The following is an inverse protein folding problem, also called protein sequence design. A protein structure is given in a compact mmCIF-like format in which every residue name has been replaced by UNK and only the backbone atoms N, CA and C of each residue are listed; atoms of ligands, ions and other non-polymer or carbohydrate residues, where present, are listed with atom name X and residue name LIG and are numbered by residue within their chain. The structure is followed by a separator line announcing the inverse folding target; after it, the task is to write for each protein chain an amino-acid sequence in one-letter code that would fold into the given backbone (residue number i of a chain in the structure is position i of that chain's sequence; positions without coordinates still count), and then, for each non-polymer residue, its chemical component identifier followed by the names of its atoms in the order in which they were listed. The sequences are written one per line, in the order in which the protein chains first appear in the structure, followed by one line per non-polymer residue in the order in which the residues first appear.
data_IF_896974722698
#
_entry.id   IF_896974722698
#
_cell.length_a   1.000
_cell.length_b   1.000
_cell.length_c   1.000
_cell.angle_alpha   90.00
_cell.angle_beta   90.00
_cell.angle_gamma   90.00
#
_symmetry.space_group_name_H-M   'P 1'
#
loop_
_entity.id
_entity.type
_entity.pdbx_description
1 polymer ?
#
# COMPACT_ATOMS: atom_id res chain seq x y z
N UNK A 1 -18.95 11.18 21.51
CA UNK A 1 -19.05 9.44 22.14
C UNK A 1 -17.33 9.58 21.19
N UNK A 2 -16.85 8.78 22.13
CA UNK A 2 -15.16 8.67 22.00
C UNK A 2 -15.20 7.79 21.32
N UNK A 3 -14.29 8.58 19.76
CA UNK A 3 -13.53 7.06 19.07
C UNK A 3 -12.48 6.46 19.64
N UNK A 4 -12.80 5.03 19.95
CA UNK A 4 -12.15 4.13 20.56
C UNK A 4 -10.36 4.62 20.71
N UNK A 5 -10.27 4.51 22.06
CA UNK A 5 -8.95 4.79 22.63
C UNK A 5 -7.23 4.09 21.93
N UNK A 6 -7.55 3.70 20.96
CA UNK A 6 -6.51 2.71 20.13
C UNK A 6 -6.55 3.05 18.47
N UNK A 7 -5.79 3.68 17.77
CA UNK A 7 -6.01 3.85 16.48
C UNK A 7 -5.29 3.11 15.79
N UNK A 8 -3.73 2.44 16.36
CA UNK A 8 -2.79 1.85 16.07
C UNK A 8 -2.46 0.34 16.37
N UNK A 9 -3.02 -0.26 15.07
CA UNK A 9 -2.61 -1.64 15.50
C UNK A 9 -1.08 -2.39 16.21
N UNK A 10 -0.88 -3.16 16.85
CA UNK A 10 0.38 -3.65 16.72
C UNK A 10 0.77 -4.18 15.60
N UNK A 11 2.36 -4.52 15.27
CA UNK A 11 2.92 -5.28 14.51
C UNK A 11 2.08 -6.66 14.25
N UNK A 12 1.99 -7.40 14.96
CA UNK A 12 1.36 -8.64 15.27
C UNK A 12 0.04 -8.96 14.38
N UNK A 13 -0.90 -7.71 15.17
CA UNK A 13 -2.18 -8.02 14.51
C UNK A 13 -2.68 -7.50 13.43
N UNK A 14 -1.82 -6.39 12.91
CA UNK A 14 -1.96 -6.05 11.51
C UNK A 14 -1.25 -7.12 10.69
N UNK A 15 -0.01 -7.92 10.78
CA UNK A 15 0.21 -8.31 10.17
C UNK A 15 -1.01 -10.01 9.99
N UNK A 16 -1.85 -10.15 11.16
CA UNK A 16 -2.38 -11.60 10.81
C UNK A 16 -3.73 -11.14 10.39
N UNK A 17 -4.33 -9.70 10.75
CA UNK A 17 -5.31 -8.95 10.07
C UNK A 17 -5.42 -8.68 8.10
N UNK A 18 -3.68 -8.53 7.88
CA UNK A 18 -3.25 -8.35 6.38
C UNK A 18 -3.41 -9.86 5.98
N UNK A 19 -2.93 -10.96 6.58
CA UNK A 19 -2.86 -12.11 6.39
C UNK A 19 -4.17 -12.67 6.18
N UNK A 20 -4.86 -12.73 6.70
CA UNK A 20 -6.64 -12.89 6.81
C UNK A 20 -7.90 -12.56 5.54
N UNK A 21 -7.05 -11.56 5.54
CA UNK A 21 -7.84 -10.60 4.14
C UNK A 21 -7.12 -10.78 2.90
N UNK A 22 -5.68 -11.41 2.80
CA UNK A 22 -5.15 -11.53 1.41
C UNK A 22 -5.72 -12.90 0.54
N UNK A 23 -5.87 -13.96 1.55
CA UNK A 23 -6.59 -15.12 1.21
C UNK A 23 -7.79 -15.41 0.72
N UNK A 24 -8.71 -13.29 0.80
CA UNK A 24 -9.82 -13.20 0.11
C UNK A 24 -9.96 -12.45 -0.82
N UNK A 25 -8.56 -12.30 -1.57
CA UNK A 25 -8.78 -11.19 -2.33
C UNK A 25 -9.17 -11.37 -3.46
N UNK A 26 -9.77 -12.61 -4.15
CA UNK A 26 -10.31 -12.95 -4.91
C UNK A 26 -11.83 -13.46 -5.05
N UNK A 27 -12.47 -11.78 -5.76
CA UNK A 27 -13.65 -11.46 -5.97
C UNK A 27 -14.37 -11.98 -6.78
N UNK A 28 -15.14 -13.51 -6.83
CA UNK A 28 -15.52 -14.07 -8.63
C UNK A 28 -16.92 -13.50 -8.50
N UNK A 29 -17.16 -13.45 -9.98
CA UNK A 29 -17.97 -12.68 -10.63
C UNK A 29 -19.61 -12.66 -10.05
N UNK A 30 -19.66 -14.46 -9.84
CA UNK A 30 -20.65 -14.20 -8.97
C UNK A 30 -20.90 -13.96 -7.70
N UNK A 31 -19.90 -13.46 -6.78
CA UNK A 31 -20.04 -12.85 -5.81
C UNK A 31 -20.53 -11.18 -5.97
N UNK A 32 -20.16 -10.67 -7.13
CA UNK A 32 -21.04 -9.31 -7.28
C UNK A 32 -22.02 -9.43 -7.84
N UNK A 33 -22.98 -10.38 -8.44
CA UNK A 33 -23.79 -10.49 -9.12
C UNK A 33 -25.10 -10.83 -8.18
N UNK A 34 -24.25 -11.85 -6.84
CA UNK A 34 -25.30 -11.88 -5.93
C UNK A 34 -25.07 -10.99 -5.04
N UNK A 35 -25.00 -9.86 -4.58
CA UNK A 35 -24.72 -8.74 -3.91
C UNK A 35 -26.15 -7.98 -3.94
N UNK A 36 -26.67 -8.23 -2.96
CA UNK A 36 -27.95 -7.12 -2.46
C UNK A 36 -28.07 -6.42 -1.76
N UNK A 37 -27.82 -5.42 -1.41
CA UNK A 37 -27.97 -4.53 -0.25
C UNK A 37 -29.03 -3.30 -0.67
N UNK A 38 -30.22 -2.91 0.19
CA UNK A 38 -31.17 -1.82 0.34
C UNK A 38 -30.25 -0.67 0.76
N UNK A 39 -28.84 -0.93 1.05
CA UNK A 39 -27.96 0.64 1.01
C UNK A 39 -27.01 1.17 0.32
N UNK A 40 -26.51 0.28 -0.40
CA UNK A 40 -25.26 0.19 -1.11
C UNK A 40 -26.09 0.33 -2.84
N UNK A 41 -25.65 0.90 -3.23
CA UNK A 41 -26.00 0.95 -5.15
C UNK A 41 -25.08 1.38 -5.80
N UNK A 42 -24.98 1.04 -6.87
CA UNK A 42 -24.35 1.15 -8.19
C UNK A 42 -24.23 2.55 -8.51
N UNK A 43 -24.85 3.25 -8.57
CA UNK A 43 -25.52 4.46 -8.89
C UNK A 43 -24.67 5.94 -8.33
N UNK A 44 -24.68 5.48 -6.84
CA UNK A 44 -23.57 6.47 -5.93
C UNK A 44 -22.65 6.59 -6.30
N UNK A 45 -22.10 7.89 -6.16
CA UNK A 45 -20.60 8.23 -6.20
C UNK A 45 -19.37 6.85 -5.70
N UNK A 46 -19.04 6.22 -6.70
CA UNK A 46 -18.03 5.29 -6.52
C UNK A 46 -18.21 4.01 -6.29
N UNK A 47 -19.83 3.63 -6.31
CA UNK A 47 -20.63 2.78 -6.11
C UNK A 47 -20.19 1.44 -6.49
N UNK A 48 -19.73 1.28 -7.52
CA UNK A 48 -18.86 -0.47 -7.74
C UNK A 48 -17.81 -0.44 -7.13
N UNK A 49 -16.80 0.30 -6.61
CA UNK A 49 -15.99 -0.20 -5.96
C UNK A 49 -16.28 -0.34 -4.23
N UNK A 50 -17.11 0.05 -3.57
CA UNK A 50 -17.95 0.66 -2.82
C UNK A 50 -18.89 -1.31 -2.50
N UNK A 51 -19.14 -1.37 -3.42
CA UNK A 51 -19.96 -3.04 -3.61
C UNK A 51 -18.77 -3.78 -3.08
N UNK A 52 -17.79 -3.48 -4.34
CA UNK A 52 -16.72 -4.56 -3.79
C UNK A 52 -15.92 -4.77 -2.57
N UNK A 53 -16.04 -3.68 -2.10
CA UNK A 53 -15.68 -3.12 -0.69
C UNK A 53 -16.26 -3.83 0.45
N UNK A 54 -17.14 -3.72 0.04
CA UNK A 54 -18.69 -4.55 1.42
C UNK A 54 -18.39 -5.88 1.32
N UNK A 55 -18.37 -6.60 -0.28
CA UNK A 55 -17.96 -7.76 -0.63
C UNK A 55 -16.98 -7.97 0.48
N UNK A 56 -15.93 -7.57 0.47
CA UNK A 56 -14.50 -7.83 1.13
C UNK A 56 -14.36 -7.99 1.99
N UNK A 57 -15.65 -6.85 2.56
CA UNK A 57 -15.46 -6.55 4.20
C UNK A 57 -16.45 -7.77 5.22
N UNK A 58 -17.83 -8.45 4.65
CA UNK A 58 -18.34 -9.02 4.64
C UNK A 58 -17.87 -10.42 4.87
N UNK A 59 -16.59 -11.13 3.21
CA UNK A 59 -15.99 -11.98 3.41
C UNK A 59 -14.89 -12.30 4.56
N UNK A 60 -14.31 -10.71 5.17
CA UNK A 60 -13.10 -10.65 6.14
C UNK A 60 -13.70 -11.13 7.64
N UNK A 61 -14.87 -10.18 7.68
CA UNK A 61 -15.00 -10.30 9.15
C UNK A 61 -16.11 -12.27 9.30
N UNK A 62 -16.44 -13.02 8.08
CA UNK A 62 -16.86 -14.24 8.08
C UNK A 62 -15.91 -15.17 8.39
N UNK A 63 -14.67 -15.18 7.45
CA UNK A 63 -13.62 -15.81 7.93
C UNK A 63 -12.83 -15.57 9.27
N UNK A 64 -12.82 -14.28 9.97
CA UNK A 64 -12.34 -13.90 10.96
C UNK A 64 -12.91 -14.53 12.42
N UNK A 65 -14.35 -14.39 12.44
CA UNK A 65 -15.58 -15.00 13.30
C UNK A 65 -14.75 -16.78 13.22
N UNK A 66 -14.50 -17.28 11.94
CA UNK A 66 -14.47 -18.73 12.09
C UNK A 66 -13.63 -19.12 12.57
N UNK A 67 -12.21 -18.40 12.49
CA UNK A 67 -10.67 -18.79 13.16
C UNK A 67 -10.74 -18.12 14.26
N UNK A 68 -11.25 -17.47 15.28
CA UNK A 68 -11.43 -16.64 16.37
C UNK A 68 -10.07 -16.22 15.90
N UNK A 69 -9.95 -15.24 15.26
CA UNK A 69 -8.59 -14.26 14.29
C UNK A 69 -9.06 -13.05 15.06
N UNK A 70 -10.72 -12.73 15.24
CA UNK A 70 -10.97 -11.38 15.65
C UNK A 70 -11.02 -10.88 17.27
N UNK A 71 -11.16 -11.75 17.85
CA UNK A 71 -10.71 -11.66 19.60
C UNK A 71 -10.26 -10.06 19.74
N UNK A 72 -10.78 -9.62 20.62
CA UNK A 72 -10.64 -8.19 21.23
C UNK A 72 -10.67 -7.15 20.04
N UNK A 73 -11.60 -7.50 18.96
CA UNK A 73 -11.75 -6.29 17.96
C UNK A 73 -10.03 -5.97 16.94
N UNK A 74 -9.21 -6.90 17.40
CA UNK A 74 -7.74 -6.67 16.99
C UNK A 74 -8.16 -6.90 14.98
N UNK A 75 -8.95 -7.55 14.46
CA UNK A 75 -9.24 -7.86 13.78
C UNK A 75 -10.04 -6.38 12.54
N UNK A 76 -10.31 -5.65 13.33
CA UNK A 76 -11.32 -4.33 12.78
C UNK A 76 -10.13 -3.11 12.58
N UNK A 77 -9.06 -2.75 13.53
CA UNK A 77 -7.92 -1.64 12.97
C UNK A 77 -7.44 -2.01 11.54
N UNK A 78 -7.10 -3.25 11.23
CA UNK A 78 -6.68 -3.79 10.02
C UNK A 78 -7.54 -3.65 8.75
N UNK A 79 -9.09 -3.89 8.99
CA UNK A 79 -9.73 -3.68 7.75
C UNK A 79 -10.24 -2.31 7.72
N UNK A 80 -10.77 -1.68 8.88
CA UNK A 80 -10.88 0.00 8.47
C UNK A 80 -9.54 0.92 7.78
N UNK A 81 -8.36 0.19 8.53
CA UNK A 81 -7.20 1.03 7.60
C UNK A 81 -7.25 0.70 5.85
N UNK A 82 -7.71 -0.72 5.85
CA UNK A 82 -7.35 -1.06 4.25
C UNK A 82 -8.75 -0.52 3.35
N UNK A 83 -9.71 -0.15 4.40
CA UNK A 83 -11.07 0.63 3.32
C UNK A 83 -10.85 1.96 3.23
N UNK A 84 -9.93 2.41 3.97
CA UNK A 84 -9.27 3.97 4.04
C UNK A 84 -8.18 4.09 3.18
N UNK A 85 -7.63 3.20 2.83
CA UNK A 85 -6.38 3.13 1.97
C UNK A 85 -6.86 3.13 0.63
N UNK A 86 -7.50 2.19 0.36
CA UNK A 86 -8.00 1.84 -0.84
C UNK A 86 -8.81 2.67 -2.18
N UNK A 87 -10.21 3.61 -0.52
CA UNK A 87 -10.92 4.49 -1.04
C UNK A 87 -10.13 5.60 -1.58
N UNK A 88 -9.13 5.76 -0.64
CA UNK A 88 -8.20 7.06 -0.80
C UNK A 88 -7.49 7.02 -2.11
N UNK A 89 -7.32 5.34 -2.58
CA UNK A 89 -6.84 5.35 -4.13
C UNK A 89 -7.73 5.70 -5.06
N UNK A 90 -8.73 5.79 -4.73
CA UNK A 90 -9.88 5.76 -5.58
C UNK A 90 -10.14 7.35 -5.99
N UNK A 91 -10.78 7.78 -4.87
CA UNK A 91 -10.94 9.01 -4.37
C UNK A 91 -10.56 9.84 -3.38
N UNK A 92 -9.17 11.03 -4.05
CA UNK A 92 -8.93 11.77 -3.42
C UNK A 92 -9.10 12.56 -2.14
N UNK A 93 -10.08 12.64 -2.70
CA UNK A 93 -11.49 13.77 -1.72
C UNK A 93 -12.35 12.93 -1.55
N UNK A 94 -11.90 11.55 -0.48
CA UNK A 94 -12.74 10.92 0.05
C UNK A 94 -13.80 11.47 1.03
N UNK A 95 -14.81 11.85 1.06
CA UNK A 95 -15.78 12.46 2.23
C UNK A 95 -16.19 11.00 3.46
N UNK A 96 -16.07 11.94 4.35
CA UNK A 96 -16.64 11.24 5.75
C UNK A 96 -17.30 10.09 5.60
N UNK A 97 -18.68 10.83 4.74
CA UNK A 97 -19.80 9.88 4.60
C UNK A 97 -20.05 8.83 3.61
N UNK A 98 -19.05 8.62 3.39
CA UNK A 98 -18.49 6.92 2.51
C UNK A 98 -18.74 5.67 3.70
N UNK A 99 -17.96 6.27 4.77
CA UNK A 99 -17.64 4.73 5.81
C UNK A 99 -19.23 5.18 6.60
N UNK A 100 -20.32 5.92 6.58
CA UNK A 100 -21.33 5.47 6.91
C UNK A 100 -22.21 4.68 6.01
N UNK A 101 -21.82 4.46 4.54
CA UNK A 101 -22.11 3.54 3.50
C UNK A 101 -21.67 1.40 4.88
N UNK A 102 -20.30 1.79 4.69
CA UNK A 102 -20.01 0.64 5.17
C UNK A 102 -20.94 -0.25 6.41
N UNK A 103 -21.16 1.08 7.48
CA UNK A 103 -21.49 0.92 8.96
C UNK A 103 -23.01 0.17 8.22
N UNK A 104 -23.49 1.10 7.65
CA UNK A 104 -25.14 0.85 7.50
C UNK A 104 -25.02 0.02 6.73
N UNK A 105 -24.29 -1.19 5.83
CA UNK A 105 -24.37 -2.22 4.85
C UNK A 105 -24.42 -2.90 5.71
N UNK A 106 -23.50 -3.45 7.23
CA UNK A 106 -23.08 -4.10 8.20
C UNK A 106 -24.43 -4.37 9.09
N UNK A 107 -24.93 -3.31 9.29
CA UNK A 107 -26.21 -3.30 10.42
C UNK A 107 -27.57 -3.54 9.42
N UNK A 108 -27.68 -3.76 7.81
CA UNK A 108 -28.30 -3.97 7.29
C UNK A 108 -28.31 -5.59 6.76
N UNK A 109 -26.92 -6.25 6.89
CA UNK A 109 -26.97 -7.45 6.05
C UNK A 109 -27.05 -8.58 7.19
N UNK A 110 -28.49 -9.74 7.00
CA UNK A 110 -28.77 -10.11 8.06
C UNK A 110 -27.70 -11.48 8.55
N UNK A 111 -26.10 -11.64 8.09
CA UNK A 111 -25.53 -12.43 8.64
C UNK A 111 -24.46 -11.52 9.42
N UNK A 112 -24.16 -10.44 9.17
CA UNK A 112 -22.76 -9.55 9.32
C UNK A 112 -23.67 -8.94 10.56
N UNK A 113 -25.30 -8.48 10.94
CA UNK A 113 -25.62 -7.85 11.78
C UNK A 113 -25.92 -8.90 13.29
N UNK A 114 -25.86 -10.06 12.73
CA UNK A 114 -25.78 -11.49 13.86
C UNK A 114 -24.46 -11.28 14.46
N UNK A 115 -23.64 -11.21 13.45
CA UNK A 115 -21.80 -11.30 14.25
C UNK A 115 -21.57 -10.17 14.98
N UNK A 116 -22.00 -8.75 14.79
CA UNK A 116 -21.90 -7.83 15.81
C UNK A 116 -19.97 -7.49 15.65
N UNK A 117 -19.24 -8.18 14.71
CA UNK A 117 -17.74 -7.80 14.61
C UNK A 117 -18.00 -6.70 13.94
N UNK A 118 -16.76 -5.70 14.36
CA UNK A 118 -16.41 -4.45 13.71
C UNK A 118 -17.61 -3.55 13.92
N UNK A 119 -18.91 -3.62 14.48
CA UNK A 119 -19.74 -2.73 14.69
C UNK A 119 -19.34 -1.55 15.40
N UNK A 120 -19.64 -0.18 14.26
CA UNK A 120 -18.65 1.35 14.96
C UNK A 120 -17.17 1.26 14.60
N UNK A 121 -16.88 0.19 14.38
CA UNK A 121 -15.25 0.04 14.53
C UNK A 121 -14.80 0.65 12.85
N UNK A 122 -15.66 0.70 12.21
CA UNK A 122 -15.96 0.39 10.05
C UNK A 122 -16.09 2.24 10.31
N UNK A 123 -15.12 3.25 9.99
CA UNK A 123 -14.70 4.54 9.97
C UNK A 123 -14.06 5.41 9.05
N UNK A 124 -14.45 6.54 8.54
CA UNK A 124 -13.21 7.48 8.25
C UNK A 124 -12.20 7.49 9.13
N UNK A 125 -10.93 6.92 8.87
CA UNK A 125 -9.37 7.92 9.34
C UNK A 125 -9.59 9.00 8.91
N UNK A 126 -9.23 10.14 10.02
CA UNK A 126 -8.60 11.70 9.25
C UNK A 126 -7.28 11.57 9.26
N UNK A 127 -7.31 12.56 7.94
CA UNK A 127 -5.92 12.51 6.97
C UNK A 127 -4.68 12.53 7.92
N UNK A 128 -4.50 13.29 9.09
CA UNK A 128 -3.53 13.16 9.71
C UNK A 128 -2.93 12.05 10.51
N UNK A 129 -4.21 11.36 11.33
CA UNK A 129 -3.81 9.89 12.18
C UNK A 129 -3.67 8.89 11.22
N UNK A 130 -4.43 8.65 9.17
CA UNK A 130 -4.18 8.23 8.48
C UNK A 130 -2.85 7.87 7.96
N UNK A 131 -2.31 9.44 7.96
CA UNK A 131 -1.05 9.29 7.44
C UNK A 131 0.02 9.11 8.05
N UNK A 132 0.27 9.06 9.71
CA UNK A 132 0.80 8.26 10.67
C UNK A 132 0.44 6.48 10.74
N UNK A 133 -0.45 6.22 10.65
CA UNK A 133 -0.99 4.84 10.17
C UNK A 133 -0.45 3.95 9.16
N UNK A 134 -0.26 5.00 7.86
CA UNK A 134 0.31 4.94 6.60
C UNK A 134 2.49 4.65 6.95
N UNK A 135 2.31 5.30 7.43
CA UNK A 135 4.12 5.29 7.56
C UNK A 135 4.57 4.24 8.67
N UNK A 136 3.76 4.04 9.57
CA UNK A 136 3.67 2.21 10.89
C UNK A 136 3.32 1.74 9.64
N UNK A 137 2.70 1.26 8.87
CA UNK A 137 2.17 0.02 8.61
C UNK A 137 2.88 0.07 7.28
N UNK A 138 3.96 0.92 6.50
CA UNK A 138 5.04 0.81 5.12
C UNK A 138 5.83 0.07 6.31
N UNK A 139 6.27 0.46 7.55
CA UNK A 139 7.37 -0.31 8.30
C UNK A 139 7.52 -1.56 8.12
N UNK A 140 5.72 -1.79 8.63
CA UNK A 140 5.23 -3.10 8.95
C UNK A 140 6.04 -4.22 7.63
N UNK A 141 4.74 -3.51 6.91
CA UNK A 141 5.15 -4.28 5.81
C UNK A 141 6.73 -4.53 5.37
N UNK A 142 7.74 -3.81 5.30
CA UNK A 142 9.19 -3.57 5.70
C UNK A 142 10.04 -4.61 6.23
N UNK A 143 9.07 -4.79 7.42
CA UNK A 143 9.55 -6.00 8.43
C UNK A 143 9.56 -7.48 8.08
N UNK A 144 7.75 -7.43 7.06
CA UNK A 144 7.06 -8.40 7.11
C UNK A 144 8.41 -8.96 5.95
N UNK A 145 8.77 -8.19 4.86
CA UNK A 145 9.47 -8.87 4.16
C UNK A 145 10.72 -9.64 4.21
N UNK A 146 11.14 -8.65 5.15
CA UNK A 146 12.54 -9.77 6.24
C UNK A 146 12.36 -11.26 7.06
N UNK A 147 10.65 -11.35 7.45
CA UNK A 147 10.47 -12.22 8.01
C UNK A 147 10.08 -13.59 6.85
N UNK A 148 9.60 -13.03 5.84
CA UNK A 148 9.36 -14.38 4.49
C UNK A 148 10.10 -14.72 3.98
N UNK A 149 11.60 -13.90 4.10
CA UNK A 149 13.09 -14.39 3.23
C UNK A 149 14.08 -15.29 4.41
N UNK A 150 13.92 -15.36 5.29
CA UNK A 150 14.34 -16.15 6.52
C UNK A 150 15.32 -17.16 5.92
N UNK A 151 15.48 -17.40 4.58
CA UNK A 151 16.30 -18.53 4.33
C UNK A 151 17.40 -17.99 3.00
N UNK A 152 17.44 -17.02 3.29
CA UNK A 152 18.39 -15.86 1.81
C UNK A 152 18.91 -14.82 2.41
N UNK A 153 20.80 -14.89 3.42
CA UNK A 153 21.21 -14.42 3.99
C UNK A 153 21.20 -12.65 3.77
N UNK A 154 21.63 -12.56 2.20
CA UNK A 154 22.10 -11.61 1.39
C UNK A 154 20.80 -10.62 1.68
N UNK A 155 19.71 -10.50 0.95
CA UNK A 155 18.02 -10.77 1.23
C UNK A 155 17.62 -10.00 2.57
N UNK A 156 17.43 -10.84 3.42
CA UNK A 156 17.40 -10.52 4.87
C UNK A 156 18.03 -9.65 5.57
N UNK A 157 19.24 -9.40 5.31
CA UNK A 157 19.76 -8.52 5.86
C UNK A 157 19.62 -6.56 4.90
N UNK A 158 19.86 -6.72 3.88
CA UNK A 158 18.95 -5.86 3.31
C UNK A 158 17.54 -4.89 4.05
N UNK A 159 16.92 -6.27 3.63
CA UNK A 159 15.31 -5.77 4.95
C UNK A 159 15.23 -5.33 6.37
N UNK A 160 16.35 -6.11 6.25
CA UNK A 160 17.00 -5.48 8.38
C UNK A 160 17.51 -4.16 8.45
N UNK A 161 18.09 -3.33 7.11
CA UNK A 161 18.69 -2.20 7.15
C UNK A 161 18.24 -1.15 7.10
N UNK A 162 16.64 -1.95 5.39
CA UNK A 162 15.57 -0.99 5.31
C UNK A 162 14.60 -0.71 6.57
N UNK A 163 14.79 -1.53 7.26
CA UNK A 163 13.50 -1.73 8.24
C UNK A 163 13.98 -0.49 9.45
N UNK A 164 15.36 -0.49 9.35
CA UNK A 164 16.16 0.23 10.86
C UNK A 164 16.26 1.74 10.16
N UNK A 165 16.35 1.76 9.18
CA UNK A 165 15.86 3.16 7.89
C UNK A 165 14.67 3.94 7.81
N UNK A 166 13.74 3.27 8.17
CA UNK A 166 12.69 3.68 7.93
C UNK A 166 11.64 3.75 9.57
N UNK A 167 12.34 3.35 10.53
CA UNK A 167 12.57 3.12 11.85
C UNK A 167 12.58 4.57 12.36
N UNK A 168 14.04 4.66 12.19
CA UNK A 168 14.43 5.71 12.65
C UNK A 168 14.36 7.20 12.10
N UNK A 169 13.46 7.11 10.73
CA UNK A 169 13.17 8.21 10.47
C UNK A 169 11.51 8.90 10.93
N UNK A 170 10.86 8.32 11.55
CA UNK A 170 9.76 7.92 12.11
C UNK A 170 9.89 8.00 14.02
N UNK A 171 10.64 7.39 14.20
CA UNK A 171 10.29 7.36 15.66
C UNK A 171 10.84 8.84 16.44
N UNK A 172 11.61 9.84 15.40
CA UNK A 172 11.24 11.65 16.02
C UNK A 172 10.22 12.07 16.30
N UNK A 173 9.36 11.24 15.04
CA UNK A 173 7.36 11.71 16.16
C UNK A 173 7.11 11.49 17.40
N UNK A 174 7.48 11.02 18.39
CA UNK A 174 7.52 10.58 19.55
C UNK A 174 7.95 11.56 20.25
N UNK A 175 8.86 12.36 20.04
CA UNK A 175 9.26 13.36 21.10
C UNK A 175 7.81 14.57 20.91
N UNK A 176 7.13 14.50 19.87
CA UNK A 176 5.83 15.28 20.16
C UNK A 176 5.22 15.43 20.54
N UNK A 177 4.83 14.15 20.99
CA UNK A 177 3.46 13.11 21.65
C UNK A 177 3.72 13.05 22.93
N UNK A 178 2.69 12.73 23.44
CA UNK A 178 2.42 12.34 24.91
C UNK A 178 2.63 10.84 25.70
N UNK A 179 3.21 10.91 26.71
CA UNK A 179 4.09 9.91 27.10
C UNK A 179 3.21 7.99 26.93
N UNK A 180 2.39 8.37 26.70
CA UNK A 180 1.12 7.13 26.08
C UNK A 180 0.40 7.06 25.28
N UNK A 181 1.01 7.65 24.23
CA UNK A 181 0.53 7.59 22.83
C UNK A 181 0.67 6.08 22.13
N UNK A 182 -0.55 5.90 21.32
CA UNK A 182 -0.70 4.68 20.60
C UNK A 182 0.47 4.27 19.48
N UNK A 183 0.54 5.73 19.09
CA UNK A 183 1.06 5.43 17.61
C UNK A 183 2.85 4.75 17.89
N UNK A 184 3.39 6.06 19.45
CA UNK A 184 4.64 5.31 19.94
C UNK A 184 5.26 4.04 20.39
N UNK A 185 3.78 3.61 20.89
CA UNK A 185 3.53 2.21 21.56
C UNK A 185 3.78 1.70 20.81
N UNK A 186 2.98 1.35 19.48
CA UNK A 186 3.08 0.46 18.54
C UNK A 186 4.40 0.33 17.98
N UNK A 187 5.19 1.85 17.84
CA UNK A 187 6.56 1.53 17.42
C UNK A 187 7.36 0.68 18.37
N UNK A 188 7.54 0.80 19.48
CA UNK A 188 8.25 0.21 20.54
C UNK A 188 7.72 -0.95 20.68
N UNK A 189 6.74 -1.59 20.32
CA UNK A 189 6.16 -3.35 20.17
C UNK A 189 6.99 -3.35 19.04
N UNK A 190 6.69 -2.92 17.62
CA UNK A 190 7.99 -3.44 16.77
C UNK A 190 8.88 -3.22 17.04
N UNK A 191 9.95 -2.42 17.80
CA UNK A 191 11.47 -2.54 18.15
C UNK A 191 11.34 -3.96 19.12
N UNK A 192 10.86 -4.00 19.85
CA UNK A 192 11.06 -5.26 20.33
C UNK A 192 11.33 -6.89 19.71
N UNK A 193 10.36 -6.69 18.74
CA UNK A 193 9.77 -7.29 17.34
C UNK A 193 11.18 -7.44 16.83
N UNK A 194 11.50 -6.29 16.50
CA UNK A 194 12.69 -6.68 15.47
C UNK A 194 13.96 -7.72 16.20
N UNK A 195 14.42 -6.64 17.24
CA UNK A 195 15.25 -7.02 18.29
C UNK A 195 15.52 -8.77 18.59
N UNK A 196 14.03 -9.14 18.63
CA UNK A 196 13.82 -10.56 18.99
C UNK A 196 13.85 -11.22 17.56
N UNK A 197 13.98 -11.49 16.90
CA UNK A 197 13.85 -11.31 15.33
C UNK A 197 15.40 -12.54 15.28
N UNK A 198 15.20 -13.78 15.08
CA UNK A 198 16.28 -14.97 15.00
C UNK A 198 17.26 -14.49 14.11
N UNK A 199 17.07 -13.93 13.01
CA UNK A 199 18.38 -13.74 12.45
C UNK A 199 19.23 -12.08 12.78
N UNK A 200 18.38 -10.96 13.43
CA UNK A 200 18.91 -9.87 14.11
C UNK A 200 19.67 -10.72 15.45
N UNK A 201 19.18 -10.95 16.07
CA UNK A 201 19.59 -11.57 17.54
C UNK A 201 20.66 -12.23 17.23
N UNK A 202 20.89 -13.19 16.28
CA UNK A 202 22.16 -14.05 15.79
C UNK A 202 23.19 -13.68 15.19
N UNK A 203 23.40 -12.09 14.91
CA UNK A 203 24.09 -11.45 13.88
C UNK A 203 24.51 -12.07 12.71
N UNK A 204 23.51 -12.63 11.94
CA UNK A 204 23.50 -13.18 10.59
C UNK A 204 23.54 -12.26 9.57
N UNK A 205 24.07 -11.04 9.66
CA UNK A 205 24.36 -10.07 9.06
C UNK A 205 26.22 -9.59 8.76
N UNK A 206 26.64 -9.89 7.78
CA UNK A 206 28.01 -9.62 7.18
C UNK A 206 27.89 -8.33 7.51
N UNK A 207 27.06 -7.40 7.15
CA UNK A 207 27.44 -5.94 7.32
C UNK A 207 26.17 -5.33 8.95
N UNK A 208 27.18 -4.43 9.22
CA UNK A 208 26.81 -4.28 10.35
C UNK A 208 25.03 -3.51 9.92
N UNK A 209 23.87 -3.97 10.49
CA UNK A 209 22.72 -3.18 10.61
C UNK A 209 22.98 -2.45 11.38
N UNK A 210 22.38 -0.79 11.17
CA UNK A 210 22.68 0.28 12.04
C UNK A 210 21.83 0.68 13.38
N UNK A 211 21.82 0.82 14.20
CA UNK A 211 21.20 0.81 15.40
C UNK A 211 19.99 1.36 15.24
N UNK A 212 19.14 1.11 15.78
CA UNK A 212 17.62 1.57 16.48
C UNK A 212 17.75 2.68 17.35
N UNK A 213 17.00 4.49 16.96
CA UNK A 213 17.54 5.10 17.17
C UNK A 213 16.81 5.52 18.60
N UNK A 214 16.61 5.89 19.83
CA UNK A 214 15.40 6.82 20.36
C UNK A 214 15.22 7.93 20.04
N UNK A 215 13.93 8.43 20.17
CA UNK A 215 13.01 9.56 19.69
C UNK A 215 14.22 10.83 19.45
N UNK A 216 15.16 10.99 20.71
CA UNK A 216 16.42 12.25 20.63
C UNK A 216 17.26 12.01 19.46
N UNK A 217 17.92 10.73 19.55
CA UNK A 217 18.91 10.44 18.80
C UNK A 217 18.43 10.61 16.85
N UNK A 218 16.66 10.01 16.65
CA UNK A 218 16.67 10.48 15.40
C UNK A 218 16.36 12.10 15.34
N UNK A 219 15.70 12.49 16.17
CA UNK A 219 15.52 14.01 15.81
C UNK A 219 16.83 14.87 15.84
N UNK A 220 17.80 14.58 16.84
CA UNK A 220 19.04 15.21 16.62
C UNK A 220 19.81 14.77 14.88
N UNK A 221 20.02 13.76 14.10
CA UNK A 221 20.28 13.77 12.93
C UNK A 221 19.08 14.42 12.26
N UNK A 222 18.24 14.19 11.93
CA UNK A 222 17.61 14.89 11.10
C UNK A 222 17.31 16.60 11.24
N UNK A 223 17.89 16.99 12.14
CA UNK A 223 18.12 18.92 12.20
C UNK A 223 19.70 18.57 11.99
N UNK A 224 20.21 18.33 12.05
CA UNK A 224 21.83 18.27 11.56
C UNK A 224 21.71 17.86 9.87
N UNK A 225 21.09 16.92 9.27
CA UNK A 225 20.87 17.12 7.96
C UNK A 225 21.02 17.89 7.26
N UNK A 226 19.57 19.16 8.20
CA UNK A 226 19.31 20.25 7.46
C UNK A 226 19.79 21.40 7.60
N UNK A 227 21.26 21.07 8.03
CA UNK A 227 22.25 22.32 8.51
C UNK A 227 23.43 21.63 7.75
N UNK A 228 23.81 21.01 7.05
CA UNK A 228 24.91 20.89 6.31
C UNK A 228 24.86 20.92 4.80
N UNK A 229 23.09 21.20 4.42
CA UNK A 229 23.18 21.17 2.92
C UNK A 229 22.97 23.03 2.27
N UNK A 230 23.47 23.73 3.46
CA UNK A 230 23.52 25.09 3.23
C UNK A 230 24.98 26.14 3.06
N UNK A 231 26.44 24.97 2.80
CA UNK A 231 27.20 25.77 2.85
C UNK A 231 27.91 25.63 1.38
N UNK A 232 27.77 25.75 0.56
CA UNK A 232 28.11 26.25 -0.96
C UNK A 232 27.43 26.32 -1.97
N UNK A 233 26.83 27.75 -2.19
CA UNK A 233 27.25 28.12 -3.45
C UNK A 233 26.01 29.42 -3.83
N UNK A 234 27.12 30.48 -3.39
CA UNK A 234 26.35 31.57 -3.50
C UNK A 234 26.89 32.12 -4.73
N UNK A 235 25.30 32.62 -5.97
CA UNK A 235 24.92 32.84 -7.27
C UNK A 235 23.81 33.73 -7.31
N UNK A 236 23.73 34.73 -7.06
CA UNK A 236 21.78 35.41 -7.54
C UNK A 236 21.36 35.30 -8.32
N UNK A 237 19.84 34.83 -8.25
CA UNK A 237 19.30 35.90 -9.30
C UNK A 237 17.79 35.35 -8.82
N UNK A 238 16.77 36.29 -8.38
CA UNK A 238 15.50 36.78 -7.87
C UNK A 238 14.58 36.42 -9.16
N UNK A 239 13.66 35.52 -8.60
CA UNK A 239 12.56 35.62 -9.47
C UNK A 239 11.29 35.28 -8.79
N UNK A 240 10.58 36.16 -8.85
CA UNK A 240 9.51 36.08 -8.59
C UNK A 240 8.53 35.21 -8.92
N UNK A 241 7.83 34.50 -7.54
CA UNK A 241 6.91 33.57 -8.54
C UNK A 241 5.56 33.83 -8.84
N UNK A 242 4.32 34.18 -10.00
CA UNK A 242 3.64 34.53 -10.43
C UNK A 242 3.03 32.95 -10.83
N UNK A 243 1.43 32.41 -10.22
CA UNK A 243 1.10 31.45 -10.02
C UNK A 243 -0.01 32.01 -11.87
N UNK A 244 -0.68 30.63 -12.40
CA UNK A 244 -1.43 30.81 -13.36
C UNK A 244 -2.95 30.82 -12.79
N UNK A 245 -3.61 31.99 -12.63
CA UNK A 245 -5.13 31.59 -12.55
C UNK A 245 -6.05 31.03 -14.02
N UNK A 246 -6.69 29.98 -14.08
CA UNK A 246 -7.36 30.05 -15.13
C UNK A 246 -8.49 30.44 -15.11
N UNK A 247 -8.62 31.27 -15.71
CA UNK A 247 -10.34 31.95 -16.51
C UNK A 247 -10.35 32.71 -17.25
N UNK A 248 -11.20 32.26 -18.42
CA UNK A 248 -11.46 32.95 -19.39
C UNK A 248 -12.53 33.12 -20.07
N UNK A 249 -13.24 34.06 -19.75
CA UNK A 249 -14.49 34.57 -20.55
C UNK A 249 -14.64 35.74 -21.46
N UNK A 250 -14.44 35.80 -22.86
CA UNK A 250 -15.20 36.45 -23.57
C UNK A 250 -14.79 38.28 -23.88
N UNK A 251 -14.30 37.58 -25.42
CA UNK A 251 -14.70 38.74 -26.67
C UNK A 251 -14.04 39.78 -27.10
N UNK A 252 -13.40 40.16 -27.82
CA UNK A 252 -13.60 40.87 -29.17
C UNK A 252 -12.45 42.20 -28.91
N UNK A 253 -11.39 42.35 -29.72
CA UNK A 253 -11.90 43.62 -30.38
C UNK A 253 -10.29 43.35 -31.69
N UNK A 254 -10.29 42.69 -32.82
CA UNK A 254 -9.87 43.55 -34.35
C UNK A 254 -8.31 44.15 -34.17
N UNK A 255 -7.27 44.04 -35.27
CA UNK A 255 -7.07 44.45 -36.42
C UNK A 255 -5.38 44.54 -36.05
N UNK A 256 -4.54 44.43 -37.14
CA UNK A 256 -3.79 45.04 -38.29
C UNK A 256 -2.40 45.10 -37.95
N UNK A 257 -1.50 44.12 -38.59
CA UNK A 257 -0.84 44.48 -39.70
C UNK A 257 0.41 45.71 -39.72
N UNK A 258 1.66 44.53 -40.00
CA UNK A 258 2.72 44.43 -41.07
C UNK A 258 3.04 45.37 -41.79
N UNK A 259 4.57 44.88 -42.53
CA UNK A 259 5.78 45.82 -43.13
C UNK A 259 6.63 47.10 -42.77
N UNK A 260 7.82 46.84 -42.92
CA UNK A 260 8.39 46.16 -43.86
C UNK A 260 10.20 46.39 -43.91
N UNK A 261 10.95 45.94 -44.02
CA UNK A 261 12.42 45.45 -44.61
C UNK A 261 13.20 46.56 -44.04
N UNK A 262 14.65 46.35 -43.60
CA UNK A 262 16.09 46.51 -44.52
C UNK A 262 17.25 45.81 -44.25
N UNK A 263 17.64 45.18 -44.87
CA UNK A 263 18.50 43.81 -44.80
C UNK A 263 20.32 43.97 -44.72
N UNK A 264 20.68 43.27 -43.36
CA UNK A 264 21.76 42.42 -43.86
C UNK A 264 23.40 43.31 -43.49
N UNK A 265 24.70 42.68 -43.59
CA UNK A 265 24.93 41.02 -42.70
C UNK A 265 25.66 41.06 -41.56
N UNK A 266 25.78 39.85 -40.52
CA UNK A 266 26.92 39.36 -40.58
C UNK A 266 26.76 37.78 -39.26
N UNK A 267 27.36 37.02 -39.87
CA UNK A 267 27.36 35.77 -39.14
C UNK A 267 27.45 35.47 -37.83
N UNK A 268 26.18 34.34 -36.86
CA UNK A 268 26.26 33.36 -35.99
C UNK A 268 25.61 32.57 -36.64
N UNK A 269 25.53 31.15 -36.44
CA UNK A 269 24.01 29.74 -36.48
C UNK A 269 23.23 29.83 -35.47
N UNK A 270 22.41 30.62 -35.42
CA UNK A 270 20.94 30.12 -34.13
C UNK A 270 20.52 28.74 -34.18
N UNK A 271 21.07 28.20 -35.50
CA UNK A 271 20.54 26.64 -35.54
C UNK A 271 21.22 25.72 -34.79
N UNK A 272 22.42 25.96 -33.85
CA UNK A 272 23.68 24.69 -33.32
C UNK A 272 22.75 25.28 -31.17
N UNK A 273 22.32 26.14 -30.97
CA UNK A 273 21.87 26.32 -29.35
C UNK A 273 20.84 25.29 -28.62
N UNK A 274 19.24 25.86 -29.96
CA UNK A 274 18.40 24.71 -29.83
C UNK A 274 18.55 23.35 -29.41
N UNK A 275 19.26 22.50 -30.66
CA UNK A 275 19.30 20.98 -30.28
C UNK A 275 20.54 20.86 -29.19
N UNK A 276 21.14 21.91 -28.70
CA UNK A 276 22.22 21.61 -27.33
C UNK A 276 21.44 21.21 -26.15
N UNK A 277 20.50 22.34 -25.94
CA UNK A 277 19.64 22.61 -24.79
C UNK A 277 18.70 21.16 -25.03
N UNK A 278 18.15 20.81 -26.00
CA UNK A 278 17.23 19.80 -26.04
C UNK A 278 18.07 18.73 -25.66
N UNK A 279 18.56 18.50 -26.75
CA UNK A 279 20.02 17.26 -26.23
C UNK A 279 20.54 16.86 -24.49
N UNK A 280 20.39 17.99 -23.83
CA UNK A 280 20.95 17.88 -22.44
C UNK A 280 19.81 17.93 -21.89
N UNK A 281 18.64 18.19 -21.96
CA UNK A 281 17.23 18.43 -21.19
C UNK A 281 17.16 16.57 -21.77
N UNK A 282 16.93 15.66 -22.54
CA UNK A 282 16.63 14.52 -22.83
C UNK A 282 17.88 13.94 -22.07
N UNK A 283 18.39 13.59 -22.57
CA UNK A 283 20.13 13.37 -21.77
C UNK A 283 20.16 13.13 -20.39
N UNK A 284 19.90 14.14 -19.97
CA UNK A 284 19.93 14.43 -18.15
C UNK A 284 18.52 13.41 -18.03
N UNK A 285 17.42 13.97 -18.23
CA UNK A 285 16.51 12.81 -17.74
C UNK A 285 16.36 11.34 -18.03
N UNK A 286 17.54 10.42 -19.27
CA UNK A 286 17.99 10.03 -19.48
C UNK A 286 18.58 8.56 -18.46
N UNK A 287 19.92 9.98 -18.14
CA UNK A 287 20.86 9.58 -16.72
C UNK A 287 20.18 9.47 -15.89
N UNK A 288 19.00 10.14 -15.21
CA UNK A 288 18.45 10.07 -14.05
C UNK A 288 17.42 8.74 -14.13
N UNK A 289 16.76 8.58 -15.61
CA UNK A 289 16.01 7.16 -15.59
C UNK A 289 17.39 6.13 -15.10
N UNK A 290 18.74 6.03 -15.92
CA UNK A 290 19.80 5.04 -15.96
C UNK A 290 19.92 4.97 -14.70
N UNK A 291 20.46 6.32 -13.61
CA UNK A 291 20.49 6.49 -12.49
C UNK A 291 19.91 6.14 -11.04
N UNK A 292 18.32 5.10 -12.01
CA UNK A 292 17.50 5.66 -11.11
C UNK A 292 17.30 3.79 -10.45
N UNK A 293 17.88 3.06 -11.75
CA UNK A 293 18.62 1.94 -11.41
C UNK A 293 19.47 1.64 -10.47
N UNK A 294 20.46 2.25 -10.39
CA UNK A 294 21.53 1.86 -9.54
C UNK A 294 21.10 2.56 -7.98
N UNK A 295 20.33 3.67 -7.78
CA UNK A 295 19.89 4.06 -6.60
C UNK A 295 19.41 3.05 -5.60
N UNK A 296 19.54 2.69 -4.41
CA UNK A 296 18.66 1.96 -3.41
C UNK A 296 17.23 2.28 -3.74
N UNK A 297 16.49 2.77 -4.01
CA UNK A 297 15.30 3.23 -4.59
C UNK A 297 15.06 2.41 -5.25
N UNK A 298 15.74 2.17 -6.52
CA UNK A 298 15.22 1.32 -8.09
C UNK A 298 15.42 0.11 -7.54
N UNK A 299 16.48 -0.25 -6.50
CA UNK A 299 16.12 -1.53 -6.28
C UNK A 299 15.23 -2.39 -5.29
N UNK A 300 14.76 -1.25 -4.66
CA UNK A 300 13.67 -0.82 -3.56
C UNK A 300 12.23 -1.09 -4.83
N UNK A 301 12.40 -0.49 -5.84
CA UNK A 301 11.07 -0.16 -6.30
C UNK A 301 11.21 -1.05 -7.44
N UNK A 302 11.74 -1.55 -7.85
CA UNK A 302 11.60 -2.74 -9.08
C UNK A 302 11.66 -4.37 -8.27
N UNK A 303 12.20 -3.97 -6.71
CA UNK A 303 11.03 -5.45 -6.23
C UNK A 303 9.93 -5.63 -5.87
N UNK A 304 9.27 -4.44 -5.31
CA UNK A 304 8.16 -4.03 -5.41
C UNK A 304 7.49 -4.32 -6.80
N UNK A 305 7.70 -4.11 -7.88
CA UNK A 305 7.13 -4.28 -9.50
C UNK A 305 7.53 -5.79 -9.31
N UNK A 306 8.69 -6.04 -8.96
CA UNK A 306 8.68 -7.49 -9.31
C UNK A 306 8.35 -8.61 -8.79
N UNK A 307 7.32 -8.40 -7.32
CA UNK A 307 6.85 -8.55 -6.45
C UNK A 307 5.03 -8.52 -6.81
N UNK A 308 4.83 -7.68 -7.21
CA UNK A 308 3.39 -7.39 -8.43
C UNK A 308 3.47 -8.35 -9.58
N UNK A 309 4.34 -8.54 -10.31
CA UNK A 309 4.85 -8.97 -11.85
C UNK A 309 4.80 -10.27 -11.17
N UNK A 310 5.52 -10.99 -10.50
CA UNK A 310 5.51 -12.52 -9.78
C UNK A 310 4.04 -12.78 -10.00
N UNK A 311 3.27 -12.18 -8.85
CA UNK A 311 2.54 -12.90 -8.18
C UNK A 311 1.25 -12.90 -9.89
N UNK A 312 1.59 -11.49 -10.48
CA UNK A 312 0.31 -12.05 -11.70
C UNK A 312 0.80 -13.11 -12.69
N UNK A 313 2.11 -13.00 -13.13
CA UNK A 313 2.76 -14.55 -14.00
C UNK A 313 2.55 -15.87 -13.07
N UNK A 314 2.45 -16.01 -12.06
CA UNK A 314 2.96 -17.35 -11.06
C UNK A 314 1.29 -17.86 -11.32
N UNK A 315 -0.05 -16.28 -10.81
CA UNK A 315 -1.14 -16.80 -11.22
C UNK A 315 -1.53 -17.12 -12.70
N UNK A 316 -1.33 -16.54 -13.34
CA UNK A 316 -1.98 -16.71 -15.11
C UNK A 316 -1.41 -18.34 -15.24
N UNK A 317 0.20 -18.81 -15.21
CA UNK A 317 -0.12 -19.72 -15.35
C UNK A 317 -0.21 -21.36 -14.32
N UNK A 318 -0.85 -20.74 -12.93
CA UNK A 318 -2.12 -21.78 -12.39
C UNK A 318 -3.30 -21.55 -12.72
N UNK A 319 -3.50 -20.68 -13.78
CA UNK A 319 -4.89 -20.58 -14.18
C UNK A 319 -5.24 -21.12 -15.33
N UNK A 320 -4.24 -21.24 -16.06
CA UNK A 320 -3.77 -21.64 -17.66
C UNK A 320 -4.00 -23.53 -17.44
N UNK A 321 -3.09 -24.01 -15.96
CA UNK A 321 -2.96 -25.02 -15.84
C UNK A 321 -4.23 -25.90 -15.48
N UNK A 322 -5.16 -25.09 -15.03
CA UNK A 322 -6.72 -25.08 -14.61
C UNK A 322 -7.58 -25.51 -15.29
N UNK A 323 -7.66 -24.48 -16.39
CA UNK A 323 -8.04 -24.43 -17.54
C UNK A 323 -7.96 -25.26 -18.76
N UNK A 324 -6.66 -26.06 -18.86
CA UNK A 324 -6.37 -26.93 -19.49
C UNK A 324 -6.54 -28.45 -18.81
N UNK A 325 -7.14 -28.19 -17.51
CA UNK A 325 -7.04 -29.67 -17.06
C UNK A 325 -8.95 -30.17 -17.10
N UNK A 326 -9.47 -28.65 -17.17
CA UNK A 326 -11.20 -29.18 -17.00
C UNK A 326 -11.83 -28.73 -18.61
N UNK A 327 -10.91 -29.03 -19.35
CA UNK A 327 -11.01 -28.66 -20.98
C UNK A 327 -11.20 -30.30 -21.32
N UNK A 328 -9.99 -31.12 -20.87
CA UNK A 328 -10.13 -32.47 -21.15
C UNK A 328 -10.84 -33.48 -19.76
N UNK A 329 -12.03 -32.79 -19.49
CA UNK A 329 -12.54 -33.53 -18.38
C UNK A 329 -14.25 -33.64 -19.20
N UNK A 330 -14.50 -33.04 -20.40
CA UNK A 330 -16.45 -33.47 -20.39
C UNK A 330 -16.11 -34.49 -21.66
N UNK A 331 -16.16 -35.92 -21.56
CA UNK A 331 -16.56 -36.62 -22.36
C UNK A 331 -16.41 -38.46 -21.87
N UNK A 332 -17.36 -38.82 -21.74
CA UNK A 332 -17.62 -40.67 -21.12
C UNK A 332 -17.88 -40.49 -19.23
N UNK A 333 -19.07 -41.10 -18.65
CA UNK A 333 -20.08 -42.03 -19.09
C UNK A 333 -21.28 -42.44 -18.42
N UNK A 334 -22.47 -41.93 -19.05
CA UNK A 334 -23.73 -42.82 -18.41
C UNK A 334 -23.29 -44.09 -17.34
N UNK A 335 -24.19 -44.58 -16.89
CA UNK A 335 -24.73 -45.89 -16.28
C UNK A 335 -24.14 -46.16 -15.21
N UNK A 336 -24.90 -45.58 -14.02
CA UNK A 336 -25.50 -46.88 -12.70
C UNK A 336 -24.38 -48.25 -12.63
N UNK A 337 -23.66 -48.48 -11.87
CA UNK A 337 -24.07 -49.72 -11.62
C UNK A 337 -23.19 -50.31 -10.02
N UNK A 338 -24.07 -50.41 -8.96
CA UNK A 338 -23.74 -51.02 -7.92
C UNK A 338 -22.87 -52.11 -7.97
N UNK A 339 -21.78 -51.89 -7.57
CA UNK A 339 -20.96 -53.30 -7.03
C UNK A 339 -21.13 -53.46 -5.51
N UNK A 340 -21.24 -54.77 -4.85
CA UNK A 340 -20.92 -55.03 -3.48
C UNK A 340 -20.40 -55.71 -3.36
N UNK A 341 -19.24 -55.02 -2.03
CA UNK A 341 -18.01 -55.45 -1.83
C UNK A 341 -18.08 -56.27 -0.39
N UNK A 342 -17.55 -57.90 -0.75
CA UNK A 342 -17.59 -58.56 0.14
C UNK A 342 -16.56 -58.50 1.13
N UNK A 343 -16.46 -58.67 2.42
CA UNK A 343 -15.52 -58.83 3.20
C UNK A 343 -15.08 -60.53 3.81
N UNK A 344 -13.50 -61.11 3.42
CA UNK A 344 -13.23 -61.76 3.67
C UNK A 344 -12.41 -61.54 5.20
N UNK A 345 -12.93 -61.82 6.30
CA UNK A 345 -11.95 -61.58 7.51
C UNK A 345 -11.15 -62.81 8.02
N UNK A 346 -9.60 -63.31 7.88
CA UNK A 346 -8.96 -63.98 8.40
C UNK A 346 -8.84 -63.45 9.94
N UNK A 347 -9.54 -64.67 10.75
CA UNK A 347 -8.86 -64.80 12.37
C UNK A 347 -7.88 -65.87 12.43
N UNK A 348 -6.97 -65.85 12.85
CA UNK A 348 -5.53 -66.88 13.72
C UNK A 348 -6.47 -66.88 14.75
N UNK A 349 -6.91 -68.21 15.02
CA UNK A 349 -6.19 -69.54 16.00
C UNK A 349 -7.53 -70.06 16.69
#
# INVERSE_FOLDING_TARGET
MTLSKNNYETWGNYSQGKHALKELLLLRVGDIDSFSSNVVKKSIKNGNEIIKYCIKLKKYLKHCNSNNLCDDSKCCGYINYWLNYNMRGIDPNLEKSTFDIYDNFMKDDAELKELKLCTSKISYIENEIFNEMKKLYDLYDTYSDLKELNNEPNFSCSYAKACVDSYNKIISICLNKEKNNNFCEALQNLESVFKNNEWISKNKCEQNIPQLLSPQEAHNILQGQSSEDYSHSRGTSEMHAIYPELGESSDAFQRYQRADHVDIPLHTPVGVTIPIVLVSLVGSFLLLLFLYKFTPFGIWLTSRIRGIKKMINIKENKYNSILLNTSDNEENDLEDRNYTIHYHSSQNI
#
